data_IF_552124790788
#
_entry.id   IF_552124790788
#
_cell.length_a   1.000
_cell.length_b   1.000
_cell.length_c   1.000
_cell.angle_alpha   90.00
_cell.angle_beta   90.00
_cell.angle_gamma   90.00
#
_symmetry.space_group_name_H-M   'P 1'
#
loop_
_entity.id
_entity.type
_entity.pdbx_description
1 polymer ?
#
# COMPACT_ATOMS: atom_id res chain seq x y z
N UNK A 1 -11.58 3.41 1.87
CA UNK A 1 -10.84 3.96 0.59
C UNK A 1 -9.80 2.77 0.23
N UNK A 2 -8.96 2.86 1.25
CA UNK A 2 -7.53 1.62 0.74
C UNK A 2 -8.16 0.07 -0.08
N UNK A 3 -9.04 -0.09 0.59
CA UNK A 3 -9.65 -1.20 -0.50
C UNK A 3 -10.77 -0.67 -1.65
N UNK A 4 -11.32 0.25 -1.91
CA UNK A 4 -11.42 0.98 -2.77
C UNK A 4 -10.15 1.12 -4.31
N UNK A 5 -9.27 1.45 -3.40
CA UNK A 5 -8.16 1.41 -4.10
C UNK A 5 -7.77 0.05 -5.04
N UNK A 6 -7.44 -0.99 -3.86
CA UNK A 6 -7.55 -2.45 -4.41
C UNK A 6 -8.68 -2.95 -5.28
N UNK A 7 -9.71 -2.56 -4.49
CA UNK A 7 -11.28 -2.88 -5.75
C UNK A 7 -10.72 -2.28 -7.31
N UNK A 8 -10.57 -1.13 -7.43
CA UNK A 8 -10.16 -0.37 -8.65
C UNK A 8 -9.07 -0.68 -9.44
N UNK A 9 -8.02 -1.25 -8.55
CA UNK A 9 -6.60 -1.94 -9.37
C UNK A 9 -6.89 -3.56 -9.07
N UNK A 10 -7.79 -3.88 -8.76
CA UNK A 10 -7.86 -5.91 -8.84
C UNK A 10 -6.69 -6.28 -7.98
N UNK A 11 -6.44 -5.44 -7.06
CA UNK A 11 -5.04 -6.20 -5.76
C UNK A 11 -5.73 -7.52 -5.13
N UNK A 12 -7.00 -7.27 -4.64
CA UNK A 12 -7.53 -8.67 -4.03
C UNK A 12 -7.04 -8.27 -2.56
N UNK A 13 -6.70 -7.51 -1.49
CA UNK A 13 -6.49 -7.12 -0.68
C UNK A 13 -7.26 -6.17 -0.15
N UNK A 14 -7.29 -6.57 1.37
CA UNK A 14 -8.56 -5.72 2.16
C UNK A 14 -8.01 -5.50 3.49
N UNK A 15 -7.89 -4.47 3.73
CA UNK A 15 -7.59 -3.77 4.96
C UNK A 15 -9.06 -4.02 6.00
N UNK A 16 -8.46 -5.16 6.57
CA UNK A 16 -9.69 -5.66 7.55
C UNK A 16 -9.76 -4.52 8.92
N UNK A 17 -8.77 -4.33 9.34
CA UNK A 17 -9.18 -2.90 10.83
C UNK A 17 -7.98 -2.29 10.63
N UNK A 18 -7.86 -0.91 11.44
CA UNK A 18 -6.82 -0.20 11.66
C UNK A 18 -7.44 0.76 12.89
N UNK A 19 -6.75 0.58 13.94
CA UNK A 19 -7.12 0.91 15.65
C UNK A 19 -5.26 1.09 15.57
N UNK A 20 -5.58 2.41 16.78
CA UNK A 20 -4.67 3.53 17.51
C UNK A 20 -4.45 2.54 18.70
N UNK A 21 -3.36 1.99 18.90
CA UNK A 21 -2.65 1.11 20.20
C UNK A 21 -2.23 2.10 21.25
N UNK A 22 -2.51 2.41 22.20
CA UNK A 22 -1.60 2.79 23.47
C UNK A 22 -0.11 2.33 23.44
N UNK A 23 0.08 1.26 22.65
CA UNK A 23 1.59 0.81 22.58
C UNK A 23 2.95 1.41 23.09
N UNK A 24 3.48 1.93 23.94
CA UNK A 24 4.83 2.48 23.88
C UNK A 24 5.79 1.81 22.21
N UNK A 25 5.84 2.47 21.56
CA UNK A 25 6.91 1.97 20.60
C UNK A 25 7.98 1.78 21.10
N UNK A 26 8.83 0.81 21.11
CA UNK A 26 9.93 0.73 21.89
C UNK A 26 11.36 1.07 21.06
N UNK A 27 11.04 1.78 20.06
CA UNK A 27 11.95 1.98 18.98
C UNK A 27 12.67 0.96 18.11
N UNK A 28 12.32 -0.36 18.23
CA UNK A 28 13.15 -1.45 18.00
C UNK A 28 12.05 -2.68 17.33
N UNK A 29 12.17 -2.28 15.56
CA UNK A 29 11.48 -3.21 14.97
C UNK A 29 10.72 -4.87 15.44
N UNK A 30 12.26 -5.41 15.91
CA UNK A 30 12.32 -6.67 16.49
C UNK A 30 11.46 -6.81 17.44
N UNK A 31 11.55 -5.70 18.51
CA UNK A 31 10.44 -5.94 19.82
C UNK A 31 8.80 -5.75 19.36
N UNK A 32 8.70 -5.25 18.42
CA UNK A 32 7.26 -5.17 18.50
C UNK A 32 6.82 -5.80 17.42
N UNK A 33 7.93 -6.48 16.54
CA UNK A 33 7.28 -7.47 15.47
C UNK A 33 7.27 -8.93 16.33
N UNK A 34 8.08 -8.94 17.86
CA UNK A 34 7.80 -10.16 18.77
C UNK A 34 6.28 -9.89 19.51
N UNK A 35 6.02 -8.64 19.73
CA UNK A 35 4.87 -8.56 20.39
C UNK A 35 3.64 -8.89 19.71
N UNK A 36 3.67 -8.28 18.18
CA UNK A 36 2.61 -8.46 17.46
C UNK A 36 2.62 -9.98 16.76
N UNK A 37 3.69 -10.58 16.91
CA UNK A 37 3.45 -11.90 16.96
C UNK A 37 3.31 -12.79 18.14
N UNK A 38 3.09 -11.76 19.13
CA UNK A 38 2.58 -12.71 20.42
C UNK A 38 0.86 -12.68 20.51
N UNK A 39 0.59 -13.49 21.12
CA UNK A 39 -1.02 -13.73 21.37
C UNK A 39 -1.34 -13.32 22.84
N UNK A 40 -0.80 -12.42 23.21
CA UNK A 40 -1.31 -11.94 24.56
C UNK A 40 -1.81 -10.53 24.95
N UNK A 41 -2.14 -10.10 23.36
CA UNK A 41 -2.55 -8.44 23.51
C UNK A 41 -3.86 -8.43 22.60
N UNK A 42 -4.60 -7.01 22.79
CA UNK A 42 -5.68 -7.40 22.48
C UNK A 42 -6.17 -7.22 20.94
N UNK A 43 -4.99 -6.86 20.17
CA UNK A 43 -4.37 -6.56 18.85
C UNK A 43 -4.84 -8.01 17.94
N UNK A 44 -4.27 -9.00 18.75
CA UNK A 44 -4.56 -10.43 17.96
C UNK A 44 -5.67 -10.63 18.24
N UNK A 45 -6.58 -10.71 19.54
CA UNK A 45 -8.19 -10.54 19.62
C UNK A 45 -8.60 -10.04 18.49
N UNK A 46 -8.49 -8.37 18.55
CA UNK A 46 -9.00 -7.95 17.07
C UNK A 46 -9.01 -8.76 16.17
N UNK A 47 -7.78 -8.37 15.42
CA UNK A 47 -7.47 -9.37 14.38
C UNK A 47 -8.39 -10.39 13.79
N UNK A 48 -8.60 -11.61 14.56
CA UNK A 48 -9.38 -12.53 14.55
C UNK A 48 -11.36 -12.16 14.75
N UNK A 49 -11.20 -10.85 14.97
CA UNK A 49 -12.81 -10.83 15.39
C UNK A 49 -13.25 -9.79 14.54
N UNK A 50 -12.82 -9.15 13.51
CA UNK A 50 -12.98 -7.81 12.83
C UNK A 50 -12.97 -8.31 10.86
N UNK A 51 -13.64 -7.49 10.21
CA UNK A 51 -13.51 -7.49 8.86
C UNK A 51 -14.11 -6.11 8.41
N UNK A 52 -13.86 -5.34 7.60
CA UNK A 52 -13.74 -4.02 6.95
C UNK A 52 -13.82 -3.09 8.06
N UNK A 53 -12.61 -1.97 7.78
CA UNK A 53 -12.95 -0.52 8.52
C UNK A 53 -12.69 0.87 7.85
N UNK A 54 -12.62 1.61 7.62
CA UNK A 54 -12.78 2.64 6.64
C UNK A 54 -12.08 4.04 7.08
N UNK A 55 -11.22 4.05 7.71
CA UNK A 55 -10.51 5.23 8.39
C UNK A 55 -9.39 5.43 8.01
N UNK A 56 -8.22 4.81 7.02
CA UNK A 56 -7.00 4.66 6.73
C UNK A 56 -7.02 6.00 5.56
N UNK A 57 -8.03 6.91 5.43
CA UNK A 57 -8.16 7.38 4.54
C UNK A 57 -7.83 9.03 3.65
N UNK A 58 -6.50 9.66 4.82
CA UNK A 58 -5.30 10.61 4.52
C UNK A 58 -4.84 10.29 3.12
N UNK A 59 -5.16 10.69 2.19
CA UNK A 59 -4.68 10.98 0.86
C UNK A 59 -4.06 9.55 0.39
N UNK A 60 -4.37 8.42 0.37
CA UNK A 60 -4.17 7.11 0.29
C UNK A 60 -2.68 6.27 0.78
N UNK A 61 -2.22 7.47 1.79
CA UNK A 61 -1.33 7.12 2.49
C UNK A 61 -0.64 6.03 2.93
N UNK A 62 -1.96 5.81 3.74
CA UNK A 62 -1.79 4.04 4.22
C UNK A 62 -1.51 3.20 3.27
N UNK A 63 -2.48 3.40 2.29
CA UNK A 63 -2.45 2.31 0.81
C UNK A 63 -1.12 2.42 0.39
N UNK A 64 -0.24 3.64 0.11
CA UNK A 64 1.00 3.78 -0.28
C UNK A 64 1.88 3.46 0.92
N UNK A 65 2.41 3.16 2.35
CA UNK A 65 2.88 2.87 3.04
C UNK A 65 3.06 1.16 2.71
N UNK A 66 1.94 0.65 2.70
CA UNK A 66 1.37 -0.91 2.34
C UNK A 66 2.16 -1.22 1.01
N UNK A 67 1.76 -0.46 0.22
CA UNK A 67 2.74 -0.56 -1.38
C UNK A 67 4.33 -0.90 -1.19
N UNK A 68 4.91 -0.05 -0.12
CA UNK A 68 6.02 -0.02 0.47
C UNK A 68 6.68 -1.32 0.77
N UNK A 69 6.03 -1.88 2.00
CA UNK A 69 5.63 -3.24 2.62
C UNK A 69 6.03 -4.25 1.71
N UNK A 70 4.87 -4.18 0.61
CA UNK A 70 4.59 -5.17 -0.65
C UNK A 70 5.76 -5.12 -1.65
N UNK A 71 7.17 -3.91 -1.45
CA UNK A 71 8.18 -3.61 -2.57
C UNK A 71 7.56 -2.81 -3.82
N UNK A 72 6.61 -2.19 -3.40
CA UNK A 72 6.41 -0.93 -4.52
C UNK A 72 6.87 0.21 -4.73
N UNK A 73 7.17 0.77 -5.57
CA UNK A 73 8.20 2.05 -4.94
C UNK A 73 7.74 3.55 -6.13
N UNK A 74 7.88 4.57 -6.51
CA UNK A 74 7.80 5.61 -7.05
C UNK A 74 9.08 5.24 -8.11
N UNK A 75 9.17 5.41 -9.77
CA UNK A 75 10.46 5.19 -10.59
C UNK A 75 11.10 6.27 -10.67
N UNK A 76 10.52 7.81 -10.02
CA UNK A 76 11.25 8.69 -10.42
C UNK A 76 12.63 8.78 -9.23
N UNK A 77 11.93 8.16 -8.23
CA UNK A 77 12.85 8.23 -6.78
C UNK A 77 13.96 7.37 -6.65
N UNK A 78 13.23 6.12 -7.23
CA UNK A 78 13.95 4.73 -6.98
C UNK A 78 13.63 3.85 -8.28
N UNK A 79 14.82 4.50 -9.26
CA UNK A 79 14.61 3.73 -10.86
C UNK A 79 15.50 1.90 -10.95
N UNK A 80 15.62 1.57 -9.81
CA UNK A 80 16.31 0.08 -9.46
C UNK A 80 14.52 -0.50 -9.97
N UNK A 81 15.37 -1.61 -10.61
CA UNK A 81 14.39 -2.54 -11.04
C UNK A 81 14.74 -3.76 -10.59
N UNK A 82 14.92 -4.38 -9.11
CA UNK A 82 15.19 -4.86 -8.42
C UNK A 82 14.26 -4.88 -6.95
N UNK A 83 13.78 -5.72 -6.39
CA UNK A 83 12.90 -6.64 -6.89
C UNK A 83 12.28 -7.04 -8.11
N UNK A 84 11.28 -5.92 -8.49
CA UNK A 84 10.14 -5.98 -9.16
C UNK A 84 10.33 -4.49 -9.92
N UNK A 85 10.90 -4.90 -11.72
CA UNK A 85 11.43 -4.27 -12.79
C UNK A 85 9.86 -3.05 -12.76
N UNK A 86 8.69 -3.69 -12.77
CA UNK A 86 7.60 -3.09 -13.23
C UNK A 86 6.99 -2.43 -12.03
N UNK A 87 7.49 -3.05 -10.68
CA UNK A 87 7.09 -2.32 -9.09
C UNK A 87 6.89 -0.78 -8.63
N UNK A 88 6.65 0.07 -9.64
CA UNK A 88 6.80 1.58 -9.85
C UNK A 88 5.53 2.46 -10.19
N UNK A 89 5.29 3.55 -8.97
CA UNK A 89 3.93 4.22 -9.23
C UNK A 89 4.51 5.08 -10.54
N UNK A 90 3.28 5.74 -11.25
CA UNK A 90 3.48 6.19 -12.41
C UNK A 90 2.81 7.66 -12.42
N UNK A 91 3.47 9.16 -12.78
CA UNK A 91 2.83 10.36 -13.02
C UNK A 91 2.66 10.67 -14.25
N UNK A 92 1.51 10.98 -14.72
CA UNK A 92 1.29 11.81 -15.81
C UNK A 92 0.82 13.60 -15.64
N UNK A 93 2.52 14.05 -16.52
CA UNK A 93 2.67 15.21 -16.12
C UNK A 93 2.17 16.24 -16.52
N UNK A 94 0.79 16.51 -17.65
CA UNK A 94 0.71 17.80 -18.88
C UNK A 94 0.35 18.62 -17.81
N UNK A 95 -0.13 19.96 -18.37
CA UNK A 95 -0.87 20.65 -17.57
C UNK A 95 -1.76 20.56 -16.49
N UNK A 96 -2.98 19.53 -16.66
CA UNK A 96 -3.88 18.75 -15.72
C UNK A 96 -3.37 17.37 -15.48
N UNK A 97 -2.34 17.24 -15.16
CA UNK A 97 -1.82 16.11 -14.47
C UNK A 97 -2.30 15.02 -13.26
N UNK A 98 -1.95 14.15 -13.06
CA UNK A 98 -1.71 13.08 -11.88
C UNK A 98 -0.94 11.73 -11.32
N UNK A 99 -1.40 11.41 -10.53
CA UNK A 99 -0.73 10.37 -9.84
C UNK A 99 -1.43 9.29 -9.45
N UNK A 100 -0.31 7.74 -9.44
CA UNK A 100 -0.85 6.92 -9.04
C UNK A 100 -0.60 6.69 -7.60
N UNK A 101 -1.10 6.02 -6.70
CA UNK A 101 -0.75 5.80 -5.18
C UNK A 101 0.37 5.56 -4.84
N UNK A 102 1.34 4.69 -5.16
CA UNK A 102 2.55 5.00 -5.62
C UNK A 102 3.62 5.75 -5.47
N UNK A 103 3.07 6.82 -6.38
CA UNK A 103 4.03 7.96 -6.71
C UNK A 103 3.64 9.13 -5.75
N UNK A 104 4.88 9.94 -6.08
CA UNK A 104 5.63 11.28 -5.20
C UNK A 104 4.19 12.08 -6.34
N UNK A 105 4.42 13.30 -4.90
CA UNK A 105 3.96 14.54 -5.89
C UNK A 105 4.31 15.07 -6.85
N UNK A 106 3.52 15.61 -8.09
CA UNK A 106 4.41 15.60 -9.25
C UNK A 106 4.78 17.19 -9.47
N UNK A 107 5.68 17.95 -10.28
CA UNK A 107 6.37 18.92 -10.18
C UNK A 107 5.32 19.95 -10.00
N UNK A 108 4.06 19.97 -10.27
CA UNK A 108 2.92 20.76 -10.15
C UNK A 108 1.41 20.31 -9.49
N UNK A 109 1.63 20.63 -8.48
CA UNK A 109 0.98 19.69 -7.77
C UNK A 109 -0.90 19.16 -8.28
N UNK A 110 -0.31 17.54 -8.23
CA UNK A 110 -1.36 16.83 -9.03
C UNK A 110 -2.35 16.09 -8.46
N UNK A 111 -3.41 15.68 -8.54
CA UNK A 111 -4.19 14.76 -7.46
C UNK A 111 -3.98 13.37 -7.85
N UNK A 112 -3.79 12.96 -6.44
CA UNK A 112 -3.38 11.19 -6.60
C UNK A 112 -5.12 10.93 -6.21
N UNK A 113 -4.69 9.39 -7.44
CA UNK A 113 -5.98 8.96 -8.15
C UNK A 113 -6.04 7.21 -7.04
N UNK A 114 -6.97 6.94 -6.84
CA UNK A 114 -6.76 5.92 -5.71
C UNK A 114 -6.91 4.54 -6.77
N UNK A 115 -5.71 4.45 -7.76
CA UNK A 115 -5.58 3.46 -8.33
C UNK A 115 -3.79 3.48 -7.91
N UNK A 116 -3.76 1.74 -7.99
CA UNK A 116 -2.77 1.14 -7.99
C UNK A 116 -2.21 1.20 -9.44
N UNK A 117 -0.90 1.17 -10.41
CA UNK A 117 -0.86 1.60 -11.49
C UNK A 117 -1.20 -0.30 -12.04
N UNK A 118 -1.55 -0.24 -12.94
CA UNK A 118 -2.36 -1.47 -13.74
C UNK A 118 -2.39 -0.88 -15.15
N UNK A 119 -1.39 -1.31 -16.19
CA UNK A 119 -1.84 -1.08 -17.59
C UNK A 119 -2.71 -1.97 -17.87
N UNK A 120 -3.58 -3.61 -17.36
CA UNK A 120 -4.42 -3.97 -18.20
C UNK A 120 -5.65 -3.54 -17.74
N UNK A 121 -6.03 -2.41 -16.65
CA UNK A 121 -7.19 -1.73 -16.48
C UNK A 121 -7.31 -0.23 -17.36
N UNK A 122 -6.12 0.39 -17.33
CA UNK A 122 -5.73 1.84 -17.92
C UNK A 122 -4.11 1.04 -19.20
N UNK A 123 -4.58 1.64 -20.11
CA UNK A 123 -3.30 1.87 -20.24
C UNK A 123 -2.07 3.02 -20.10
N UNK A 124 -2.57 4.00 -19.85
CA UNK A 124 -2.26 5.09 -19.72
C UNK A 124 -1.70 5.23 -18.09
N UNK A 125 -1.55 4.19 -17.27
CA UNK A 125 -0.84 4.07 -15.61
C UNK A 125 0.17 3.70 -15.17
N UNK A 126 1.02 3.59 -16.57
CA UNK A 126 2.28 3.44 -16.20
C UNK A 126 2.90 1.87 -15.90
N UNK A 127 3.80 1.32 -15.58
CA UNK A 127 4.25 0.26 -14.76
C UNK A 127 3.46 -0.79 -14.07
N UNK A 128 3.16 -2.06 -14.28
CA UNK A 128 2.12 -2.59 -13.42
C UNK A 128 2.76 -2.89 -12.12
N UNK A 129 2.70 -2.08 -11.14
CA UNK A 129 2.91 -1.78 -9.89
C UNK A 129 1.72 -2.91 -9.25
N UNK A 130 0.66 -2.77 -9.29
CA UNK A 130 -0.48 -3.68 -9.19
C UNK A 130 -0.25 -5.01 -9.35
N UNK A 131 0.37 -5.74 -10.30
CA UNK A 131 1.43 -6.62 -9.75
C UNK A 131 2.54 -7.37 -8.89
N UNK A 132 2.84 -6.63 -8.02
CA UNK A 132 3.90 -6.56 -7.48
C UNK A 132 2.93 -6.86 -6.14
N UNK A 133 1.73 -6.13 -5.51
CA UNK A 133 0.99 -6.52 -4.94
C UNK A 133 0.19 -7.50 -4.44
N UNK A 134 -0.01 -8.21 -6.17
CA UNK A 134 -0.86 -9.35 -6.40
C UNK A 134 0.49 -10.80 -6.01
N UNK A 135 1.88 -10.47 -6.31
CA UNK A 135 2.59 -11.57 -6.18
C UNK A 135 2.73 -11.39 -5.16
N UNK A 136 2.83 -10.70 -4.05
CA UNK A 136 3.06 -10.33 -2.44
C UNK A 136 2.18 -10.80 -1.63
N UNK A 137 0.90 -10.41 -2.10
CA UNK A 137 -0.13 -10.82 -0.93
C UNK A 137 0.14 -12.01 -0.19
N UNK A 138 0.46 -13.11 -0.94
CA UNK A 138 0.40 -14.51 -0.23
C UNK A 138 1.15 -14.67 1.15
N UNK A 139 2.63 -13.75 0.49
CA UNK A 139 3.60 -13.77 1.53
C UNK A 139 3.11 -12.98 2.86
N UNK A 140 2.62 -11.76 2.86
CA UNK A 140 2.07 -10.78 3.49
C UNK A 140 1.28 -11.67 4.30
N UNK A 141 0.58 -12.26 3.66
CA UNK A 141 -0.92 -13.22 4.29
C UNK A 141 -0.65 -14.32 5.13
N UNK A 142 0.44 -14.85 4.88
CA UNK A 142 1.55 -15.83 5.81
C UNK A 142 2.19 -15.29 6.75
N UNK A 143 2.59 -13.76 6.48
CA UNK A 143 3.42 -13.27 7.65
C UNK A 143 2.44 -13.80 8.97
N UNK A 144 2.74 -14.33 10.36
CA UNK A 144 1.87 -14.67 11.27
C UNK A 144 2.64 -13.98 12.32
#
# INVERSE_FOLDING_TARGET
ESNQGYVNSNVGIELARYETTNYTESGSFDTDLARFRGTSDSIHTSRNTYTAADCATGYYSFAHEIGHLQSARDIATDSSTSPYAYGHGYRYEPATGWRTIMAYNCTRSCPRLNYWSNPNISYDIGPDNQRVLVNTKATIAAFR
#
